data_IF_074696396358
#
_entry.id   IF_074696396358
#
_cell.length_a   1.000
_cell.length_b   1.000
_cell.length_c   1.000
_cell.angle_alpha   90.00
_cell.angle_beta   90.00
_cell.angle_gamma   90.00
#
_symmetry.space_group_name_H-M   'P 1'
#
loop_
_entity.id
_entity.type
_entity.pdbx_description
1 polymer ?
#
# COMPACT_ATOMS: atom_id res chain seq x y z
N UNK A 1 -2.74 -3.85 28.54
CA UNK A 1 -3.71 -3.35 27.22
C UNK A 1 -4.86 -3.33 27.59
N UNK A 2 -5.98 -2.81 27.36
CA UNK A 2 -7.31 -3.12 27.80
C UNK A 2 -7.85 -3.74 26.61
N UNK A 3 -8.73 -4.36 26.92
CA UNK A 3 -9.77 -5.03 25.80
C UNK A 3 -10.35 -4.28 24.69
N UNK A 4 -10.47 -3.03 24.28
CA UNK A 4 -10.61 -2.35 23.01
C UNK A 4 -8.93 -2.48 22.28
N UNK A 5 -7.43 -2.27 22.92
CA UNK A 5 -6.43 -2.36 22.13
C UNK A 5 -6.15 -3.71 21.93
N UNK A 6 -6.50 -4.75 22.67
CA UNK A 6 -6.44 -6.08 21.90
C UNK A 6 -7.38 -6.13 20.81
N UNK A 7 -8.33 -5.82 20.31
CA UNK A 7 -9.26 -5.94 19.73
C UNK A 7 -8.58 -5.29 18.23
N UNK A 8 -8.45 -4.12 18.45
CA UNK A 8 -7.52 -3.64 17.44
C UNK A 8 -6.11 -3.87 16.94
N UNK A 9 -5.34 -4.20 17.97
CA UNK A 9 -4.56 -4.88 17.54
C UNK A 9 -4.39 -6.36 16.47
N UNK A 10 -5.83 -7.25 17.36
CA UNK A 10 -5.70 -8.13 16.68
C UNK A 10 -6.41 -8.20 14.92
N UNK A 11 -7.19 -7.14 15.06
CA UNK A 11 -7.60 -6.47 13.50
C UNK A 11 -6.17 -6.32 12.54
N UNK A 12 -5.48 -5.36 12.80
CA UNK A 12 -4.54 -5.13 12.41
C UNK A 12 -3.40 -6.29 12.13
N UNK A 13 -3.38 -7.02 12.69
CA UNK A 13 -2.55 -8.37 12.52
C UNK A 13 -3.45 -9.28 12.08
N UNK A 14 -4.47 -9.24 11.51
CA UNK A 14 -5.39 -9.92 10.61
C UNK A 14 -5.07 -9.25 9.45
N UNK A 15 -4.96 -8.40 9.06
CA UNK A 15 -5.50 -7.47 8.16
C UNK A 15 -3.47 -7.68 7.84
N UNK A 16 -2.80 -7.68 8.22
CA UNK A 16 -1.62 -7.42 7.38
C UNK A 16 -1.36 -9.33 7.09
N UNK A 17 -1.47 -10.31 7.78
CA UNK A 17 -1.58 -11.79 7.51
C UNK A 17 -2.67 -12.17 6.27
N UNK A 18 -3.11 -11.29 6.25
CA UNK A 18 -4.20 -11.31 5.08
C UNK A 18 -3.71 -10.69 3.73
N UNK A 19 -3.02 -9.35 3.92
CA UNK A 19 -2.32 -9.03 2.70
C UNK A 19 -1.29 -10.06 2.64
N UNK A 20 -0.27 -10.35 3.23
CA UNK A 20 0.61 -11.28 3.30
C UNK A 20 0.29 -12.35 2.58
N UNK A 21 -0.43 -13.20 2.64
CA UNK A 21 -1.26 -14.38 1.97
C UNK A 21 -1.59 -14.19 0.98
N UNK A 22 -2.60 -12.72 0.66
CA UNK A 22 -3.05 -12.63 -0.83
C UNK A 22 -2.05 -12.11 -1.75
N UNK A 23 -1.22 -11.36 -1.24
CA UNK A 23 0.12 -10.97 -2.15
C UNK A 23 1.33 -11.82 -2.49
N UNK A 24 1.91 -11.68 -1.50
CA UNK A 24 3.52 -12.45 -1.36
C UNK A 24 3.15 -13.96 -1.47
N UNK A 25 2.47 -14.37 -0.11
CA UNK A 25 2.21 -15.84 -0.26
C UNK A 25 1.24 -16.80 -1.75
N UNK A 26 0.45 -15.71 -1.82
CA UNK A 26 -0.02 -16.43 -3.16
C UNK A 26 0.76 -16.20 -4.62
N UNK A 27 1.69 -15.17 -5.11
CA UNK A 27 2.60 -15.05 -5.75
C UNK A 27 3.70 -16.24 -5.62
N UNK A 28 3.93 -16.61 -4.49
CA UNK A 28 4.96 -17.42 -4.24
C UNK A 28 4.52 -19.18 -4.41
N UNK A 29 3.05 -19.63 -4.35
CA UNK A 29 2.36 -20.50 -4.79
C UNK A 29 2.49 -20.53 -6.48
N UNK A 30 1.90 -19.56 -7.25
CA UNK A 30 2.48 -18.85 -8.23
C UNK A 30 3.78 -19.57 -8.71
N UNK A 31 4.51 -18.88 -8.09
CA UNK A 31 6.09 -19.37 -8.39
C UNK A 31 6.69 -20.47 -8.83
N UNK A 32 6.04 -21.84 -7.62
CA UNK A 32 6.09 -22.93 -7.50
C UNK A 32 5.30 -23.90 -8.92
N UNK A 33 5.05 -23.57 -9.29
CA UNK A 33 3.39 -24.30 -10.17
C UNK A 33 4.14 -23.85 -11.52
N UNK A 34 4.88 -22.53 -11.59
CA UNK A 34 5.36 -22.00 -12.65
C UNK A 34 5.71 -22.58 -14.51
N UNK A 35 5.13 -22.61 -15.33
CA UNK A 35 5.49 -23.58 -16.50
C UNK A 35 6.92 -23.47 -16.49
N UNK A 36 7.34 -24.71 -17.25
CA UNK A 36 8.95 -24.42 -17.88
C UNK A 36 8.90 -22.84 -18.70
N UNK A 37 8.45 -23.16 -19.82
CA UNK A 37 8.35 -21.92 -20.44
C UNK A 37 8.84 -20.55 -20.22
N UNK A 38 8.35 -20.30 -18.79
CA UNK A 38 8.76 -18.88 -18.14
C UNK A 38 9.75 -18.84 -16.96
N UNK A 39 10.57 -20.16 -17.07
CA UNK A 39 11.38 -19.95 -15.33
C UNK A 39 13.15 -19.60 -15.98
N UNK A 40 13.18 -18.85 -17.73
CA UNK A 40 14.07 -18.56 -17.54
C UNK A 40 14.19 -17.18 -17.60
N UNK A 41 12.76 -16.12 -17.30
CA UNK A 41 12.81 -14.89 -16.80
C UNK A 41 12.76 -15.08 -15.73
N UNK A 42 12.97 -13.53 -14.91
CA UNK A 42 13.14 -13.18 -13.81
C UNK A 42 11.70 -13.13 -12.90
N UNK A 43 11.93 -14.30 -11.58
CA UNK A 43 10.96 -14.72 -11.33
C UNK A 43 10.85 -13.88 -10.25
N UNK A 44 9.97 -13.94 -9.05
CA UNK A 44 9.48 -12.77 -7.98
C UNK A 44 10.40 -13.14 -6.67
N UNK A 45 11.77 -13.71 -7.05
CA UNK A 45 12.66 -13.39 -5.58
C UNK A 45 13.68 -12.40 -6.71
N UNK A 46 13.35 -12.65 -7.53
CA UNK A 46 14.54 -11.53 -8.38
C UNK A 46 14.11 -9.89 -8.52
N UNK A 47 13.52 -9.97 -7.61
CA UNK A 47 12.55 -8.45 -7.38
C UNK A 47 12.55 -8.39 -5.69
N UNK A 48 13.53 -6.97 -5.46
CA UNK A 48 13.29 -7.17 -3.82
C UNK A 48 12.25 -6.49 -3.50
N UNK A 49 11.51 -5.46 -4.35
CA UNK A 49 10.13 -4.75 -4.40
C UNK A 49 9.08 -5.93 -3.66
N UNK A 50 9.04 -6.85 -4.84
CA UNK A 50 8.23 -8.31 -4.69
C UNK A 50 8.63 -9.21 -2.94
N UNK A 51 9.73 -9.38 -3.20
CA UNK A 51 10.49 -10.31 -1.78
C UNK A 51 9.92 -9.13 -0.66
N UNK A 52 10.98 -7.80 -0.29
CA UNK A 52 10.92 -7.44 1.20
C UNK A 52 9.07 -6.85 0.98
N UNK A 53 9.22 -6.23 -0.13
CA UNK A 53 7.47 -5.51 -0.01
C UNK A 53 6.36 -5.65 -0.01
N UNK A 54 6.26 -7.00 -0.67
CA UNK A 54 4.87 -7.45 -0.59
C UNK A 54 5.12 -8.14 0.66
N UNK A 55 6.13 -9.19 0.59
CA UNK A 55 6.29 -10.05 1.64
C UNK A 55 5.80 -8.96 3.16
N UNK A 56 6.23 -7.85 3.68
CA UNK A 56 6.86 -7.36 4.40
C UNK A 56 6.22 -5.93 4.89
N UNK A 57 6.87 -5.23 3.44
CA UNK A 57 6.20 -3.79 3.99
C UNK A 57 4.98 -3.38 3.64
N UNK A 58 4.02 -3.61 2.38
CA UNK A 58 2.94 -3.51 2.62
C UNK A 58 1.73 -4.32 3.62
N UNK A 59 2.19 -5.69 4.24
CA UNK A 59 1.38 -6.40 5.09
C UNK A 59 1.89 -5.67 6.23
N UNK A 60 2.47 -4.84 6.95
CA UNK A 60 3.61 -4.04 8.12
C UNK A 60 2.30 -2.80 8.14
N UNK A 61 2.40 -2.17 6.50
CA UNK A 61 1.65 -0.84 6.31
C UNK A 61 0.29 -0.88 6.24
N UNK A 62 -0.57 -2.22 6.06
CA UNK A 62 -1.78 -2.12 6.33
C UNK A 62 -2.46 -2.35 7.66
N UNK A 63 -1.60 -3.34 8.37
CA UNK A 63 -1.85 -3.45 9.64
C UNK A 63 -1.66 -2.17 10.26
N UNK A 64 -0.75 -2.23 10.32
CA UNK A 64 -0.76 -0.57 11.00
C UNK A 64 -1.70 0.34 10.78
N UNK A 65 -1.66 1.07 9.77
CA UNK A 65 -3.61 1.94 9.22
C UNK A 65 -4.41 1.02 9.71
N UNK A 66 -4.84 -0.26 9.60
CA UNK A 66 -6.23 -0.87 10.51
C UNK A 66 -5.99 -0.63 12.12
N UNK A 67 -4.91 -1.09 12.33
CA UNK A 67 -4.64 -0.40 13.88
C UNK A 67 -4.87 1.13 14.55
N UNK A 68 -4.15 1.74 13.39
CA UNK A 68 -4.39 3.14 13.76
C UNK A 68 -6.07 3.82 13.63
N UNK A 69 -6.71 3.13 12.53
CA UNK A 69 -7.93 3.12 12.06
C UNK A 69 -8.90 2.62 13.28
N UNK A 70 -8.70 2.03 14.18
CA UNK A 70 -9.68 1.21 14.73
C UNK A 70 -9.60 2.01 16.15
N UNK A 71 -8.39 2.87 16.79
CA UNK A 71 -8.56 3.28 17.79
C UNK A 71 -8.41 4.98 17.31
N UNK A 72 -9.45 5.14 16.23
CA UNK A 72 -10.10 6.50 16.37
C UNK A 72 -11.74 5.82 16.25
N UNK A 73 -12.69 6.59 17.32
CA UNK A 73 -13.76 6.32 17.47
C UNK A 73 -14.93 6.36 16.82
N UNK A 74 -14.44 8.26 16.62
CA UNK A 74 -15.19 8.94 15.40
C UNK A 74 -15.54 8.27 13.98
N UNK A 75 -16.68 8.94 13.89
CA UNK A 75 -17.23 8.25 12.46
C UNK A 75 -16.24 9.64 10.78
N UNK A 76 -15.65 8.94 9.95
CA UNK A 76 -14.99 9.41 9.19
C UNK A 76 -16.17 10.18 7.96
N UNK A 77 -15.45 10.97 7.23
CA UNK A 77 -16.11 10.99 5.92
C UNK A 77 -16.39 10.11 4.99
N UNK A 78 -17.45 8.85 5.09
CA UNK A 78 -17.45 7.52 4.17
C UNK A 78 -17.35 8.33 3.00
N UNK A 79 -18.02 9.19 2.15
CA UNK A 79 -17.92 9.23 0.67
C UNK A 79 -16.41 10.02 0.16
N UNK A 80 -15.70 10.58 1.28
CA UNK A 80 -14.46 11.09 0.91
C UNK A 80 -13.77 9.53 0.85
N UNK A 81 -13.44 8.61 1.45
CA UNK A 81 -12.91 7.26 1.84
C UNK A 81 -13.26 6.34 0.39
N UNK A 82 -14.90 6.43 0.45
CA UNK A 82 -15.04 6.14 -0.98
C UNK A 82 -14.23 6.25 -2.68
N UNK A 83 -14.52 8.28 -2.37
CA UNK A 83 -14.06 8.40 -3.28
C UNK A 83 -12.07 7.92 -3.53
N UNK A 84 -11.58 8.13 -2.68
CA UNK A 84 -10.01 7.37 -2.15
C UNK A 84 -9.69 6.12 -2.94
N UNK A 85 -11.08 5.55 -2.20
CA UNK A 85 -10.94 4.12 -2.82
C UNK A 85 -11.09 4.08 -4.32
N UNK A 86 -11.83 4.46 -4.82
CA UNK A 86 -12.09 4.20 -6.56
C UNK A 86 -11.03 5.11 -6.67
N UNK A 87 -10.08 6.10 -6.33
CA UNK A 87 -9.17 6.68 -7.24
C UNK A 87 -7.80 5.99 -7.07
N UNK A 88 -7.45 5.50 -6.09
CA UNK A 88 -6.60 4.47 -5.80
C UNK A 88 -7.10 3.11 -7.19
N UNK A 89 -7.97 2.56 -6.86
CA UNK A 89 -8.32 1.36 -7.72
C UNK A 89 -7.93 1.85 -9.34
N UNK A 90 -8.43 2.82 -9.58
CA UNK A 90 -8.25 3.71 -11.24
C UNK A 90 -6.60 3.62 -11.15
N UNK A 91 -5.52 4.26 -10.28
CA UNK A 91 -4.33 4.10 -10.29
C UNK A 91 -3.62 2.56 -10.50
N UNK A 92 -3.97 1.93 -9.55
CA UNK A 92 -3.58 0.41 -9.67
C UNK A 92 -3.88 -0.17 -11.09
N UNK A 93 -5.24 -0.11 -11.81
CA UNK A 93 -5.68 -0.31 -13.14
C UNK A 93 -4.77 0.25 -14.27
N UNK A 94 -4.57 2.09 -14.17
CA UNK A 94 -4.23 2.57 -15.16
C UNK A 94 -2.32 2.27 -14.94
N UNK A 95 -1.32 1.73 -14.06
CA UNK A 95 -0.37 1.11 -14.01
C UNK A 95 -0.69 -0.12 -14.26
N UNK A 96 -1.70 -1.21 -14.38
CA UNK A 96 -1.39 -2.24 -15.07
C UNK A 96 -1.40 -2.26 -16.83
N UNK A 97 -2.74 -1.45 -17.29
CA UNK A 97 -2.75 -1.12 -18.27
C UNK A 97 -1.70 -0.67 -18.96
N UNK A 98 -0.96 0.26 -18.51
CA UNK A 98 0.54 0.94 -18.78
C UNK A 98 1.39 -0.62 -19.35
N UNK A 99 1.25 -1.31 -18.30
CA UNK A 99 2.53 -2.14 -18.05
C UNK A 99 2.31 -3.20 -19.61
N UNK A 100 0.50 -3.43 -19.62
CA UNK A 100 0.33 -4.36 -21.02
C UNK A 100 0.03 -3.41 -22.39
N UNK A 101 -0.07 -2.03 -22.28
CA UNK A 101 0.42 -1.35 -23.38
C UNK A 101 2.14 -1.45 -23.93
N UNK A 102 2.58 -1.31 -23.33
CA UNK A 102 4.60 -1.22 -23.15
C UNK A 102 4.16 -2.17 -24.95
N UNK A 103 5.17 -1.69 -25.42
CA UNK A 103 5.55 -2.88 -26.35
C UNK A 103 7.03 -3.06 -26.57
N UNK A 104 7.68 -2.43 -25.20
CA UNK A 104 9.15 -2.79 -24.70
C UNK A 104 8.92 -3.15 -23.53
N UNK A 105 8.09 -3.67 -22.56
CA UNK A 105 8.62 -3.90 -21.34
C UNK A 105 9.30 -4.75 -21.01
N UNK A 106 10.05 -4.58 -19.42
CA UNK A 106 10.96 -5.59 -18.92
C UNK A 106 10.27 -6.86 -18.70
N UNK A 107 10.35 -8.05 -19.37
CA UNK A 107 9.72 -9.08 -19.49
C UNK A 107 10.67 -9.54 -18.53
N UNK A 108 9.14 -10.90 -17.56
CA UNK A 108 9.69 -11.39 -16.20
C UNK A 108 8.13 -12.33 -16.49
N UNK A 109 8.69 -13.22 -15.36
CA UNK A 109 7.28 -14.48 -15.28
C UNK A 109 6.04 -14.44 -14.92
N UNK A 110 5.64 -12.98 -15.24
CA UNK A 110 4.40 -12.59 -14.93
C UNK A 110 3.96 -12.01 -16.34
N UNK A 111 4.39 -11.46 -16.90
CA UNK A 111 4.78 -10.94 -18.24
C UNK A 111 5.77 -11.15 -19.05
N UNK A 112 5.64 -12.44 -19.96
CA UNK A 112 7.04 -13.12 -20.09
C UNK A 112 6.96 -12.61 -22.12
N UNK A 113 5.93 -11.90 -22.54
CA UNK A 113 6.26 -11.25 -23.70
C UNK A 113 5.23 -10.10 -23.63
N UNK A 114 5.34 -8.87 -24.40
CA UNK A 114 5.16 -8.01 -24.45
C UNK A 114 3.21 -8.01 -24.91
N UNK A 115 2.30 -7.22 -24.03
CA UNK A 115 1.17 -6.90 -23.89
C UNK A 115 0.24 -8.82 -23.26
N UNK A 116 0.98 -9.55 -22.68
CA UNK A 116 0.66 -10.76 -22.51
C UNK A 116 0.72 -11.11 -20.87
N UNK A 117 -0.13 -10.96 -20.44
CA UNK A 117 -0.24 -11.56 -18.68
C UNK A 117 -0.36 -13.15 -19.05
N UNK A 118 0.42 -13.95 -17.72
CA UNK A 118 0.38 -15.31 -17.08
C UNK A 118 -0.87 -14.95 -16.68
N UNK A 119 -1.45 -16.02 -16.08
CA UNK A 119 -2.14 -16.58 -15.15
C UNK A 119 -1.86 -15.53 -13.14
N UNK A 120 -0.80 -15.82 -13.36
CA UNK A 120 0.71 -14.99 -12.28
C UNK A 120 0.08 -13.71 -12.59
N UNK A 121 0.52 -12.99 -13.96
CA UNK A 121 0.40 -11.90 -13.94
C UNK A 121 -1.09 -11.04 -13.62
N UNK A 122 -2.45 -11.69 -13.82
CA UNK A 122 -3.76 -11.21 -13.57
C UNK A 122 -4.13 -11.32 -12.30
N UNK A 123 -3.46 -11.97 -11.51
CA UNK A 123 -3.93 -12.64 -10.04
C UNK A 123 -2.84 -11.05 -9.67
N UNK A 124 -1.89 -11.00 -9.78
CA UNK A 124 -0.48 -10.10 -9.40
C UNK A 124 -1.73 -8.20 -9.91
N UNK A 125 -1.88 -8.17 -11.22
CA UNK A 125 -2.70 -7.37 -11.62
C UNK A 125 -3.89 -6.66 -10.62
N UNK A 126 -4.48 -7.86 -10.46
CA UNK A 126 -5.95 -7.43 -9.62
C UNK A 126 -5.43 -7.51 -8.47
N UNK A 127 -4.92 -7.88 -8.17
CA UNK A 127 -4.24 -7.94 -6.00
C UNK A 127 -3.78 -6.34 -5.99
N UNK A 128 -2.70 -5.58 -6.99
CA UNK A 128 -2.27 -4.38 -7.21
C UNK A 128 -3.51 -3.32 -7.00
N UNK A 129 -4.43 -3.52 -8.23
CA UNK A 129 -5.28 -3.18 -8.09
C UNK A 129 -6.24 -3.00 -6.29
N UNK A 130 -6.83 -3.73 -6.38
CA UNK A 130 -7.39 -4.14 -5.18
C UNK A 130 -6.69 -3.50 -4.12
N UNK A 131 -5.58 -3.51 -3.58
CA UNK A 131 -5.03 -3.24 -2.47
C UNK A 131 -4.29 -1.73 -2.66
N UNK A 132 -4.20 -0.96 -4.15
CA UNK A 132 -4.05 0.25 -4.37
C UNK A 132 -5.58 0.82 -3.71
N UNK A 133 -6.65 0.69 -3.89
CA UNK A 133 -7.97 1.20 -3.65
C UNK A 133 -7.92 1.34 -1.58
N UNK A 134 -7.57 -0.09 -1.19
CA UNK A 134 -7.66 -0.25 0.10
C UNK A 134 -6.72 0.49 0.84
N UNK A 135 -5.56 1.12 0.41
CA UNK A 135 -4.14 1.91 0.56
C UNK A 135 -5.14 3.06 0.81
N UNK A 136 -5.81 4.11 -0.47
CA UNK A 136 -6.00 4.74 -0.14
C UNK A 136 -7.01 5.43 0.72
N UNK A 137 -8.06 4.15 0.87
CA UNK A 137 -9.33 3.87 1.38
C UNK A 137 -8.95 4.48 2.90
N UNK A 138 -7.95 3.11 3.49
CA UNK A 138 -7.47 3.24 4.61
C UNK A 138 -6.81 4.59 5.21
N UNK A 139 -5.74 5.12 4.57
CA UNK A 139 -4.86 6.53 4.54
C UNK A 139 -6.02 7.43 4.91
N UNK A 140 -6.98 7.71 4.14
CA UNK A 140 -8.15 9.12 3.90
C UNK A 140 -9.08 8.72 5.17
N UNK A 141 -9.36 7.06 5.60
CA UNK A 141 -10.33 6.92 6.94
C UNK A 141 -9.57 7.37 7.83
N UNK A 142 -8.04 6.95 8.18
CA UNK A 142 -7.32 7.45 9.14
C UNK A 142 -7.07 9.43 9.45
N UNK A 143 -6.46 9.48 8.12
CA UNK A 143 -7.02 10.95 8.00
C UNK A 143 -8.24 11.60 8.59
N UNK A 144 -9.59 11.45 8.01
CA UNK A 144 -10.50 11.97 8.42
C UNK A 144 -11.21 12.05 9.43
N UNK A 145 -10.68 10.77 10.13
CA UNK A 145 -11.52 10.26 11.23
C UNK A 145 -10.41 11.01 12.46
N UNK A 146 -9.17 11.00 12.66
CA UNK A 146 -8.24 11.74 13.21
C UNK A 146 -8.40 13.21 13.25
N UNK A 147 -8.54 13.79 12.09
CA UNK A 147 -9.00 15.16 12.19
C UNK A 147 -10.11 15.60 12.73
N UNK A 148 -11.36 14.63 12.54
CA UNK A 148 -12.63 14.59 13.17
C UNK A 148 -12.56 14.71 14.87
N UNK A 149 -11.79 13.48 15.04
CA UNK A 149 -11.30 13.37 17.00
C UNK A 149 -10.78 15.08 17.79
N UNK A 150 -10.34 15.25 16.92
CA UNK A 150 -9.10 16.69 17.31
C UNK A 150 -10.24 17.81 16.94
N UNK A 151 -11.13 17.89 16.61
CA UNK A 151 -11.79 18.91 16.23
C UNK A 151 -13.35 18.39 17.25
N UNK A 152 -13.56 17.76 17.56
CA UNK A 152 -14.69 17.07 18.49
C UNK A 152 -13.67 17.24 19.95
N UNK A 153 -12.56 16.91 20.07
CA UNK A 153 -12.02 16.83 21.58
C UNK A 153 -11.98 15.31 22.29
N UNK A 154 -12.24 14.98 21.12
CA UNK A 154 -12.21 13.06 21.73
C UNK A 154 -11.34 12.64 22.60
N UNK A 155 -11.27 11.72 23.60
CA UNK A 155 -10.15 11.26 24.06
C UNK A 155 -9.29 10.13 23.34
N UNK A 156 -8.23 10.54 22.57
CA UNK A 156 -7.92 9.73 21.87
C UNK A 156 -6.10 9.18 22.31
N UNK A 157 -5.62 7.83 22.17
CA UNK A 157 -4.57 7.44 22.53
C UNK A 157 -3.63 7.87 20.85
N UNK A 158 -3.47 8.96 21.34
CA UNK A 158 -2.50 9.39 19.92
C UNK A 158 -0.90 9.05 19.71
N UNK A 159 -0.38 8.80 20.85
CA UNK A 159 0.47 7.82 20.60
C UNK A 159 0.55 7.16 19.85
N UNK A 160 -0.47 5.68 20.21
CA UNK A 160 -0.55 4.34 19.04
C UNK A 160 -0.90 5.02 17.92
N UNK A 161 -1.94 6.02 17.80
CA UNK A 161 -2.64 6.51 16.33
C UNK A 161 -1.67 6.52 15.60
N UNK A 162 -0.29 7.49 16.24
CA UNK A 162 1.22 8.12 15.71
C UNK A 162 1.86 7.27 15.23
N UNK A 163 2.00 6.28 15.91
CA UNK A 163 2.69 5.57 15.96
C UNK A 163 2.39 4.12 14.67
N UNK A 164 1.42 3.48 14.41
CA UNK A 164 0.79 3.02 13.57
C UNK A 164 1.13 3.30 12.53
N UNK A 165 0.41 5.22 12.14
CA UNK A 165 0.53 6.26 10.56
C UNK A 165 2.25 5.70 10.43
N UNK A 166 2.97 6.37 11.46
CA UNK A 166 4.40 6.47 10.92
C UNK A 166 5.26 5.37 10.64
N UNK A 167 4.66 4.08 10.86
CA UNK A 167 5.04 2.69 10.53
C UNK A 167 4.62 2.60 9.14
N UNK A 168 3.20 2.71 9.14
CA UNK A 168 2.56 2.79 7.83
C UNK A 168 3.60 3.90 6.84
N UNK A 169 4.23 4.34 6.57
CA UNK A 169 4.63 5.59 5.62
C UNK A 169 5.90 5.14 6.10
N UNK A 170 6.88 4.91 7.11
CA UNK A 170 7.93 4.40 6.24
C UNK A 170 8.17 3.16 5.90
N UNK A 171 6.96 2.20 5.84
CA UNK A 171 6.93 0.73 5.28
C UNK A 171 6.67 1.59 3.70
N UNK A 172 5.77 2.66 3.36
CA UNK A 172 5.58 2.69 1.95
C UNK A 172 6.82 3.53 1.41
N UNK A 173 7.30 4.35 1.85
CA UNK A 173 9.21 5.03 1.68
C UNK A 173 9.89 3.75 1.62
N UNK A 174 10.24 2.99 2.05
CA UNK A 174 10.45 1.56 2.11
C UNK A 174 10.45 0.80 0.71
N UNK A 175 9.02 0.84 0.61
CA UNK A 175 8.39 -0.18 -0.49
C UNK A 175 8.85 0.74 -2.01
N UNK A 176 8.57 2.24 -1.79
CA UNK A 176 8.87 3.12 -2.56
C UNK A 176 10.13 2.74 -2.60
N UNK A 177 11.35 2.90 -2.06
CA UNK A 177 12.53 2.39 -2.62
C UNK A 177 13.15 1.54 -3.37
N UNK A 178 12.57 0.43 -2.75
CA UNK A 178 12.75 -1.07 -3.19
C UNK A 178 12.27 -0.91 -4.50
N UNK A 179 10.96 -0.70 -5.42
CA UNK A 179 10.64 -0.64 -6.49
C UNK A 179 11.51 0.36 -7.48
N UNK A 180 12.00 1.76 -6.76
CA UNK A 180 12.87 2.23 -7.80
C UNK A 180 13.93 1.33 -7.81
N UNK A 181 14.40 1.18 -6.97
CA UNK A 181 15.45 -0.09 -7.03
C UNK A 181 15.19 -1.19 -8.05
N UNK A 182 14.75 -1.57 -8.10
CA UNK A 182 14.11 -2.81 -9.15
C UNK A 182 13.95 -2.08 -10.65
N UNK A 183 13.85 -0.69 -10.40
CA UNK A 183 13.41 -0.41 -12.23
C UNK A 183 14.87 0.85 -12.68
N UNK A 184 15.77 0.64 -11.79
CA UNK A 184 17.01 1.69 -12.06
C UNK A 184 18.01 0.84 -13.63
N UNK A 185 17.60 -0.03 -13.76
CA UNK A 185 18.22 -0.78 -14.98
C UNK A 185 17.72 -0.78 -16.29
N UNK A 186 16.41 -0.16 -16.25
CA UNK A 186 14.90 0.17 -16.87
C UNK A 186 14.66 1.21 -17.41
N UNK A 187 15.25 2.62 -16.92
CA UNK A 187 14.92 3.60 -16.80
C UNK A 187 13.91 4.49 -18.41
N UNK A 188 14.42 3.14 -19.48
CA UNK A 188 13.27 3.80 -21.17
C UNK A 188 12.29 3.62 -20.86
N UNK A 189 11.64 2.59 -20.85
CA UNK A 189 10.48 2.35 -20.82
C UNK A 189 9.15 3.05 -20.01
N UNK A 190 7.84 2.40 -21.22
CA UNK A 190 6.70 3.67 -20.78
C UNK A 190 6.20 2.92 -19.10
N UNK A 191 6.28 1.59 -19.04
CA UNK A 191 5.94 0.73 -17.80
C UNK A 191 6.92 1.43 -16.41
N UNK A 192 8.14 1.91 -16.82
CA UNK A 192 9.23 2.12 -15.58
C UNK A 192 8.63 3.45 -15.30
N UNK A 193 8.46 4.59 -16.43
CA UNK A 193 7.79 5.63 -16.17
C UNK A 193 6.52 6.19 -15.52
N UNK A 194 5.48 5.41 -15.82
CA UNK A 194 4.37 4.82 -15.06
C UNK A 194 4.54 4.45 -13.36
N UNK A 195 5.24 3.51 -13.62
CA UNK A 195 5.75 3.19 -11.54
C UNK A 195 6.30 4.02 -11.28
N UNK A 196 7.14 4.76 -11.76
CA UNK A 196 7.75 5.52 -10.96
C UNK A 196 6.49 6.71 -10.68
N UNK A 197 6.14 7.56 -11.62
CA UNK A 197 4.80 8.59 -11.33
C UNK A 197 4.00 7.81 -10.38
N UNK A 198 3.61 6.89 -10.40
CA UNK A 198 2.30 5.87 -9.44
C UNK A 198 3.73 6.55 -7.79
N UNK A 199 4.39 5.82 -7.52
CA UNK A 199 5.36 5.73 -6.74
C UNK A 199 5.52 7.39 -6.20
N UNK A 200 6.07 8.34 -7.35
CA UNK A 200 5.81 9.71 -6.57
C UNK A 200 4.84 10.23 -6.51
N UNK A 201 3.38 10.18 -7.08
CA UNK A 201 2.55 10.40 -5.94
C UNK A 201 2.11 9.50 -5.02
N UNK A 202 2.09 8.43 -4.89
CA UNK A 202 1.89 7.89 -3.24
C UNK A 202 2.70 8.29 -2.53
N UNK A 203 4.03 8.51 -2.51
CA UNK A 203 5.13 8.97 -1.77
C UNK A 203 4.79 10.55 -1.17
N UNK A 204 4.21 11.39 -2.09
CA UNK A 204 3.84 12.43 -2.14
C UNK A 204 2.40 12.70 -1.36
N UNK A 205 1.51 11.40 -1.30
CA UNK A 205 0.43 11.45 -0.52
C UNK A 205 0.77 10.77 0.73
N UNK A 206 1.26 9.80 0.96
CA UNK A 206 2.04 9.66 2.55
C UNK A 206 3.03 10.92 3.00
N UNK A 207 4.08 11.55 2.35
CA UNK A 207 4.36 12.81 3.34
C UNK A 207 3.53 13.76 3.37
N UNK A 208 2.15 14.28 2.91
CA UNK A 208 0.75 15.19 3.02
C UNK A 208 0.53 14.56 4.28
N UNK A 209 0.35 12.85 4.14
CA UNK A 209 -0.70 12.57 5.61
C UNK A 209 0.21 12.99 6.55
N UNK A 210 1.71 12.56 6.69
CA UNK A 210 2.73 12.72 7.77
C UNK A 210 2.79 14.07 8.26
N UNK A 211 2.55 15.21 7.27
CA UNK A 211 2.60 16.87 7.68
C UNK A 211 0.96 17.02 8.24
N UNK A 212 0.17 16.78 7.77
CA UNK A 212 -1.54 16.66 7.86
C UNK A 212 -1.45 15.79 9.56
N UNK A 213 -1.03 14.71 10.01
CA UNK A 213 -1.06 14.06 11.57
C UNK A 213 -0.12 15.07 12.24
N UNK A 214 1.25 15.85 11.86
CA UNK A 214 1.65 16.28 12.45
C UNK A 214 1.43 17.78 12.97
N UNK A 215 0.59 18.55 11.65
CA UNK A 215 0.10 19.37 11.90
C UNK A 215 -1.44 19.58 13.19
N UNK A 216 -2.27 18.38 13.40
CA UNK A 216 -3.16 17.57 13.85
C UNK A 216 -2.67 17.35 15.49
N UNK A 217 -1.55 17.05 15.21
CA UNK A 217 -1.08 17.05 17.18
C UNK A 217 -0.36 18.03 17.43
N UNK A 218 0.22 19.30 16.52
CA UNK A 218 0.64 20.21 17.05
C UNK A 218 -0.58 21.57 17.31
N UNK A 219 -1.75 20.88 16.78
CA UNK A 219 -2.92 21.83 17.10
C UNK A 219 -3.36 21.58 18.65
N UNK A 220 -3.70 20.35 19.36
CA UNK A 220 -3.85 19.62 19.95
C UNK A 220 -3.01 20.10 21.24
N UNK A 221 -1.80 19.92 20.95
CA UNK A 221 -0.63 20.86 22.28
C UNK A 221 -1.25 21.99 22.12
N UNK A 222 -1.78 22.91 21.33
CA UNK A 222 -1.87 24.56 21.86
C UNK A 222 -3.59 24.47 22.39
N UNK A 223 -4.28 23.53 22.00
CA UNK A 223 -5.18 23.19 22.77
C UNK A 223 -5.78 23.09 24.15
N UNK A 224 -4.27 22.24 24.62
CA UNK A 224 -3.99 22.13 26.28
C UNK A 224 -3.34 23.11 27.23
N UNK A 225 -2.89 23.86 26.53
CA UNK A 225 -2.03 25.25 27.17
C UNK A 225 -3.25 26.00 27.20
#
# INVERSE_FOLDING_TARGET
MTSEDAKALRAGLISALATAAAGFGAMTAFAFTAPSSVRHLPDLWSYQSATWGDGILLPLSCGALVYSRAKLTTSGLRGVTVAAAVAGGLLGLATQALWLLDDDPRLNWTLPEPHHFTTAGVYHGMYLVTMSAVFAALWTSVLCRARAAVRNGDDVDWPSVSGGAGLAVCSGIGFAALVVADNQVSSGSSASTATLAAIGTALACALGTGLVVLRILRQRRRLRR
#
